data_IF_608248764605
#
_entry.id   IF_608248764605
#
_cell.length_a   1.000
_cell.length_b   1.000
_cell.length_c   1.000
_cell.angle_alpha   90.00
_cell.angle_beta   90.00
_cell.angle_gamma   90.00
#
_symmetry.space_group_name_H-M   'P 1'
#
loop_
_entity.id
_entity.type
_entity.pdbx_description
1 polymer ?
#
# COMPACT_ATOMS: atom_id res chain seq x y z
N UNK A 1 -9.34 10.95 7.07
CA UNK A 1 -8.29 10.31 7.27
C UNK A 1 -7.45 10.83 6.27
N UNK A 2 -6.12 10.79 6.57
CA UNK A 2 -4.70 10.88 5.49
C UNK A 2 -4.57 10.33 4.37
N UNK A 3 -4.20 10.92 3.33
CA UNK A 3 -3.89 10.10 2.17
C UNK A 3 -2.20 10.06 2.23
N UNK A 4 -1.80 9.17 2.31
CA UNK A 4 -0.04 8.35 2.38
C UNK A 4 0.28 9.21 1.58
N UNK A 5 -0.31 9.17 -0.06
CA UNK A 5 0.28 9.42 -1.29
C UNK A 5 0.47 10.81 -1.31
N UNK A 6 0.04 11.31 -1.08
CA UNK A 6 0.02 13.20 -1.01
C UNK A 6 -0.47 13.41 -2.82
N UNK A 7 -1.48 12.76 -3.02
CA UNK A 7 -1.91 13.41 -4.36
C UNK A 7 -1.11 12.79 -5.44
N UNK A 8 -0.39 11.40 -5.29
CA UNK A 8 0.76 11.49 -6.04
C UNK A 8 0.15 9.87 -6.85
N UNK A 9 -0.72 9.49 -6.22
CA UNK A 9 -1.50 8.25 -6.64
C UNK A 9 -2.64 8.13 -8.20
N UNK A 10 -1.95 8.11 -9.01
CA UNK A 10 -2.88 8.18 -10.23
C UNK A 10 -4.01 7.17 -10.72
N UNK A 11 -3.49 5.81 -10.33
CA UNK A 11 -4.52 4.89 -10.29
C UNK A 11 -4.09 3.48 -9.79
N UNK A 12 -4.72 2.95 -8.49
CA UNK A 12 -4.59 1.42 -7.70
C UNK A 12 -4.58 0.34 -9.35
N UNK A 13 -3.59 -0.64 -9.20
CA UNK A 13 -3.87 -1.11 -10.90
C UNK A 13 -3.56 -2.52 -9.97
N UNK A 14 -4.07 -2.65 -8.80
CA UNK A 14 -4.44 -4.62 -8.03
C UNK A 14 -4.26 -4.46 -6.89
N UNK A 15 -4.14 -5.45 -6.07
CA UNK A 15 -3.83 -6.05 -5.24
C UNK A 15 -3.95 -7.53 -5.42
N UNK A 16 -2.49 -8.34 -4.67
CA UNK A 16 -1.93 -9.78 -4.79
C UNK A 16 -1.78 -9.95 -3.37
N UNK A 17 -1.95 -11.22 -3.47
CA UNK A 17 -0.87 -11.64 -1.93
C UNK A 17 -2.00 -11.47 -0.78
N UNK A 18 -3.00 -11.24 -0.51
CA UNK A 18 -3.96 -10.69 0.08
C UNK A 18 -4.09 -11.72 1.21
N UNK A 19 -4.20 -11.73 2.80
CA UNK A 19 -4.19 -12.65 3.46
C UNK A 19 -5.21 -11.90 4.77
N UNK A 20 -5.45 -12.68 5.31
CA UNK A 20 -6.20 -12.26 6.61
C UNK A 20 -5.94 -13.41 7.83
N UNK A 21 -4.57 -13.36 8.50
CA UNK A 21 -4.31 -14.45 9.29
C UNK A 21 -5.16 -14.25 10.58
N UNK A 22 -6.00 -13.20 11.26
CA UNK A 22 -6.14 -13.00 12.82
C UNK A 22 -7.67 -12.43 12.32
N UNK A 23 -8.22 -12.74 12.77
CA UNK A 23 -9.82 -12.04 12.81
C UNK A 23 -9.40 -10.42 13.17
N UNK A 24 -10.79 -9.91 13.41
CA UNK A 24 -10.61 -8.28 13.89
C UNK A 24 -11.94 -8.52 14.79
N UNK A 25 -11.98 -8.07 16.23
CA UNK A 25 -13.10 -7.60 16.76
C UNK A 25 -13.45 -5.84 16.86
N UNK A 26 -14.88 -5.63 17.31
CA UNK A 26 -15.08 -4.57 17.73
C UNK A 26 -14.22 -4.45 19.25
N UNK A 27 -13.55 -3.26 19.32
CA UNK A 27 -12.69 -2.56 19.89
C UNK A 27 -11.17 -3.07 19.68
N UNK A 28 -10.83 -3.47 18.60
CA UNK A 28 -9.60 -3.61 18.09
C UNK A 28 -8.92 -2.25 18.27
N UNK A 29 -7.54 -1.95 18.46
CA UNK A 29 -6.56 -0.99 17.71
C UNK A 29 -5.99 -0.99 16.71
N UNK A 30 -6.04 -0.89 14.94
CA UNK A 30 -5.34 -1.26 13.93
C UNK A 30 -3.90 -0.10 13.76
N UNK A 31 -3.22 -0.82 13.47
CA UNK A 31 -1.97 0.18 13.24
C UNK A 31 -1.28 -0.45 12.02
N UNK A 32 -1.21 0.11 10.85
CA UNK A 32 -0.77 -0.10 9.73
C UNK A 32 0.59 -0.10 9.07
N UNK A 33 1.32 -0.66 8.49
CA UNK A 33 2.88 -0.14 7.96
C UNK A 33 3.03 -0.71 6.52
N UNK A 34 3.53 0.54 5.73
CA UNK A 34 3.72 0.30 3.72
C UNK A 34 5.17 0.45 4.06
N UNK A 35 5.44 -0.94 3.19
CA UNK A 35 6.39 -0.96 2.85
C UNK A 35 7.20 -0.50 1.28
N UNK A 36 7.52 0.19 0.79
CA UNK A 36 8.08 0.12 -0.75
C UNK A 36 8.68 -0.75 -0.77
N UNK A 37 8.29 -1.88 -1.94
CA UNK A 37 8.81 -3.20 -1.95
C UNK A 37 9.56 -3.40 -3.68
N UNK A 38 8.95 -2.48 -4.43
CA UNK A 38 9.46 -2.21 -5.61
C UNK A 38 9.32 -1.10 -6.34
N UNK A 39 9.93 -0.28 -7.36
CA UNK A 39 9.73 0.90 -8.09
C UNK A 39 10.11 0.74 -9.74
N UNK A 40 8.96 0.73 -10.17
CA UNK A 40 9.20 0.61 -11.93
C UNK A 40 9.09 1.90 -12.77
N UNK A 41 9.54 2.18 -13.59
CA UNK A 41 9.50 3.25 -14.54
C UNK A 41 8.31 3.09 -15.64
N UNK A 42 7.50 3.84 -16.19
CA UNK A 42 7.07 3.61 -17.33
C UNK A 42 7.39 3.68 -18.33
N UNK A 43 7.39 3.00 -18.95
CA UNK A 43 8.41 3.09 -20.73
C UNK A 43 7.77 4.02 -21.51
N UNK A 44 6.49 4.41 -21.36
CA UNK A 44 5.38 5.24 -22.34
C UNK A 44 5.43 6.57 -21.87
N UNK A 45 5.18 6.85 -20.91
CA UNK A 45 5.18 7.98 -19.95
C UNK A 45 6.08 8.53 -18.97
N UNK A 46 6.84 9.05 -19.47
CA UNK A 46 8.06 9.79 -18.59
C UNK A 46 7.37 10.53 -17.27
N UNK A 47 6.48 10.74 -17.21
CA UNK A 47 6.03 11.37 -15.88
C UNK A 47 5.63 10.51 -14.91
N UNK A 48 5.51 9.56 -14.67
CA UNK A 48 5.00 8.22 -13.93
C UNK A 48 5.62 7.13 -13.44
N UNK A 49 5.38 6.08 -12.70
CA UNK A 49 5.71 4.83 -12.81
C UNK A 49 5.30 3.99 -11.81
N UNK A 50 5.10 2.63 -11.66
CA UNK A 50 4.41 1.84 -10.59
C UNK A 50 5.45 1.09 -9.54
N UNK A 51 4.33 1.60 -8.39
CA UNK A 51 5.21 1.38 -6.95
C UNK A 51 4.35 0.28 -6.24
N UNK A 52 5.18 -0.89 -5.66
CA UNK A 52 4.70 -1.21 -5.01
C UNK A 52 4.71 -1.66 -3.82
N UNK A 53 3.60 -1.73 -2.98
CA UNK A 53 3.33 -1.31 -1.42
C UNK A 53 3.04 -2.79 -1.04
N UNK A 54 4.00 -3.07 0.12
CA UNK A 54 3.59 -4.19 0.64
C UNK A 54 2.61 -3.55 2.35
N UNK A 55 1.46 -3.59 2.56
CA UNK A 55 0.97 -3.39 3.64
C UNK A 55 0.80 -4.10 4.59
N UNK A 56 1.18 -4.15 5.86
CA UNK A 56 0.79 -4.76 6.82
C UNK A 56 0.20 -3.97 8.21
N UNK A 57 -1.16 -4.47 8.55
CA UNK A 57 -2.18 -4.49 9.43
C UNK A 57 -1.72 -5.21 10.92
N UNK A 58 -1.32 -4.71 11.98
CA UNK A 58 -1.47 -5.26 13.02
C UNK A 58 -2.76 -4.81 14.44
N UNK A 59 -3.13 -5.46 14.84
CA UNK A 59 -3.87 -5.50 16.18
C UNK A 59 -2.89 -4.76 17.58
N UNK A 60 -3.56 -4.30 18.68
CA UNK A 60 -2.97 -3.54 19.49
C UNK A 60 -2.26 -5.01 20.65
N UNK A 61 -2.26 -6.08 20.20
CA UNK A 61 -1.60 -6.92 20.90
C UNK A 61 -0.12 -7.12 20.12
N UNK A 62 -0.13 -6.49 18.56
CA UNK A 62 0.47 -6.64 17.81
C UNK A 62 0.85 -8.27 16.66
N UNK A 63 -0.71 -8.57 16.51
CA UNK A 63 -0.87 -9.68 15.52
C UNK A 63 -1.65 -9.37 13.94
N UNK A 64 -0.53 -9.74 13.28
CA UNK A 64 -0.79 -10.04 11.82
C UNK A 64 -2.41 -9.91 11.48
N UNK A 65 -3.05 -8.77 11.43
CA UNK A 65 -4.68 -9.24 11.04
C UNK A 65 -4.87 -9.01 9.92
N UNK A 66 -3.86 -8.38 8.74
CA UNK A 66 -4.04 -8.46 7.18
C UNK A 66 -2.48 -8.26 6.66
N UNK A 67 -2.21 -8.72 5.81
CA UNK A 67 -1.51 -8.70 4.97
C UNK A 67 -1.56 -8.18 3.24
N UNK A 68 -1.33 -7.49 2.57
CA UNK A 68 -1.26 -7.25 0.92
C UNK A 68 -0.34 -6.46 -0.25
N UNK A 69 -0.12 -6.69 -0.90
CA UNK A 69 0.64 -6.14 -1.68
C UNK A 69 0.14 -5.41 -2.91
N UNK A 70 0.04 -4.02 -2.90
CA UNK A 70 -0.70 -3.37 -3.50
C UNK A 70 -0.20 -2.92 -4.68
N UNK A 71 -0.19 -2.75 -5.82
CA UNK A 71 0.63 -2.20 -6.91
C UNK A 71 -0.32 -0.85 -7.38
N UNK A 72 0.17 0.38 -7.50
CA UNK A 72 -0.13 1.51 -7.76
C UNK A 72 0.69 2.38 -8.51
N UNK A 73 -0.07 3.17 -9.63
CA UNK A 73 0.43 4.29 -10.69
C UNK A 73 0.60 5.24 -9.88
N UNK A 74 2.50 5.79 -9.95
CA UNK A 74 2.45 7.17 -8.97
C UNK A 74 2.93 7.93 -10.25
N UNK A 75 3.02 9.21 -9.88
CA UNK A 75 3.67 10.02 -10.43
C UNK A 75 4.58 10.51 -9.96
N UNK A 76 5.49 10.72 -10.89
CA UNK A 76 7.37 11.52 -10.45
C UNK A 76 7.11 12.60 -9.94
N UNK A 77 8.33 12.90 -9.20
CA UNK A 77 8.84 14.17 -9.02
C UNK A 77 8.17 15.13 -10.38
N UNK A 78 8.06 16.04 -10.54
CA UNK A 78 7.97 17.52 -11.01
C UNK A 78 9.42 17.84 -11.40
N UNK A 79 9.83 18.16 -12.09
CA UNK A 79 11.69 18.83 -12.25
C UNK A 79 11.33 19.93 -12.66
#
# INVERSE_FOLDING_TARGET
>A
VNDITVGTTVANLGMKETVFPHPVFHGDTIRVETTVISVRESRSKPDRGIVEFEHRAYNQHGDLVAKCTRQAMMLKKAI
#
